data_IF_869715380984
#
_entry.id   IF_869715380984
#
_cell.length_a   1.000
_cell.length_b   1.000
_cell.length_c   1.000
_cell.angle_alpha   90.00
_cell.angle_beta   90.00
_cell.angle_gamma   90.00
#
_symmetry.space_group_name_H-M   'P 1'
#
loop_
_entity.id
_entity.type
_entity.pdbx_description
1 polymer ?
#
# COMPACT_ATOMS: atom_id res chain seq x y z
N UNK A 1 -5.83 10.36 14.59
CA UNK A 1 -4.60 9.16 13.30
C UNK A 1 -5.05 8.03 13.12
N UNK A 2 -5.02 8.29 11.79
CA UNK A 2 -5.28 7.22 10.79
C UNK A 2 -4.28 6.03 11.06
N UNK A 3 -4.38 4.87 11.44
CA UNK A 3 -3.26 4.15 11.63
C UNK A 3 -3.78 2.54 11.62
N UNK A 4 -3.01 1.51 10.98
CA UNK A 4 -3.79 0.51 10.96
C UNK A 4 -2.74 -0.48 10.07
N UNK A 5 -3.16 -1.86 9.78
CA UNK A 5 -2.33 -2.50 9.00
C UNK A 5 -3.36 -3.41 7.71
N UNK A 6 -2.14 -3.82 7.09
CA UNK A 6 -3.04 -5.17 5.66
C UNK A 6 -4.01 -5.97 6.90
N UNK A 7 -5.07 -6.56 6.06
CA UNK A 7 -6.06 -7.64 6.69
C UNK A 7 -6.61 -8.18 6.04
N UNK A 8 -6.58 -9.75 6.62
CA UNK A 8 -7.52 -10.35 5.60
C UNK A 8 -9.05 -10.26 4.71
N UNK A 9 -9.38 -10.37 3.69
CA UNK A 9 -10.50 -10.28 3.04
C UNK A 9 -11.06 -11.96 2.78
N UNK A 10 -11.64 -12.64 3.77
CA UNK A 10 -11.80 -14.08 3.43
C UNK A 10 -13.10 -14.75 3.64
N UNK A 11 -12.86 -15.67 3.49
CA UNK A 11 -14.23 -17.29 4.24
C UNK A 11 -15.95 -16.14 3.82
N UNK A 12 -16.41 -16.59 4.99
CA UNK A 12 -17.75 -16.12 4.95
C UNK A 12 -18.23 -14.48 5.28
N UNK A 13 -17.24 -14.11 6.11
CA UNK A 13 -17.54 -12.73 7.03
C UNK A 13 -16.53 -11.39 5.77
N UNK A 14 -15.84 -11.64 5.07
CA UNK A 14 -15.75 -11.16 3.94
C UNK A 14 -15.03 -9.56 4.72
N UNK A 15 -15.89 -8.43 4.54
CA UNK A 15 -15.59 -7.08 4.71
C UNK A 15 -15.66 -7.05 6.41
N UNK A 16 -17.22 -7.38 6.99
CA UNK A 16 -16.80 -7.38 8.37
C UNK A 16 -15.80 -8.69 9.18
N UNK A 17 -15.68 -9.59 8.51
CA UNK A 17 -14.30 -10.51 8.96
C UNK A 17 -12.70 -9.09 8.80
N UNK A 18 -12.75 -8.58 7.84
CA UNK A 18 -11.40 -7.68 8.08
C UNK A 18 -11.77 -6.82 8.77
N UNK A 19 -12.62 -5.90 8.89
CA UNK A 19 -13.18 -4.89 10.49
C UNK A 19 -12.91 -5.70 11.44
N UNK A 20 -13.47 -6.52 12.20
CA UNK A 20 -13.50 -7.03 13.44
C UNK A 20 -11.36 -7.57 13.20
N UNK A 21 -11.00 -7.67 12.29
CA UNK A 21 -9.09 -8.27 12.12
C UNK A 21 -8.61 -7.23 12.95
N UNK A 22 -9.20 -5.55 11.77
CA UNK A 22 -8.62 -4.81 11.92
C UNK A 22 -8.83 -3.73 13.54
N UNK A 23 -10.08 -4.27 14.47
CA UNK A 23 -10.28 -3.74 15.22
C UNK A 23 -9.33 -4.42 16.33
N UNK A 24 -9.32 -5.51 16.19
CA UNK A 24 -8.88 -6.50 17.50
C UNK A 24 -7.07 -6.14 17.25
N UNK A 25 -6.48 -5.52 16.40
CA UNK A 25 -5.24 -5.08 16.69
C UNK A 25 -5.22 -3.75 16.92
N UNK A 26 -6.39 -3.28 17.63
CA UNK A 26 -6.39 -1.58 17.94
C UNK A 26 -6.31 -0.42 16.59
N UNK A 27 -6.81 -0.74 15.28
CA UNK A 27 -6.57 0.23 14.48
C UNK A 27 -7.76 0.71 14.18
N UNK A 28 -7.44 1.59 13.48
CA UNK A 28 -8.43 3.18 12.95
C UNK A 28 -8.69 3.06 11.53
N UNK A 29 -8.35 2.72 11.11
CA UNK A 29 -8.30 2.45 9.58
C UNK A 29 -7.21 0.83 8.64
N UNK A 30 -7.64 0.56 7.48
CA UNK A 30 -7.18 -1.06 7.73
C UNK A 30 -7.46 -1.35 5.66
N UNK A 31 -6.08 -1.53 5.39
CA UNK A 31 -5.67 -2.27 3.77
C UNK A 31 -6.35 -3.71 3.82
N UNK A 32 -6.98 -3.83 2.52
CA UNK A 32 -7.47 -5.26 1.95
C UNK A 32 -6.99 -5.36 0.60
N UNK A 33 -7.12 -6.63 -0.22
CA UNK A 33 -6.92 -7.03 -1.12
C UNK A 33 -8.27 -7.61 -1.37
N UNK A 34 -9.41 -7.47 -1.95
CA UNK A 34 -10.90 -7.87 -2.58
C UNK A 34 -10.75 -9.43 -3.07
N UNK A 35 -9.98 -10.10 -2.84
CA UNK A 35 -9.29 -11.27 -2.96
C UNK A 35 -7.81 -11.83 -2.64
N UNK A 36 -7.67 -13.10 -2.98
CA UNK A 36 -6.24 -13.63 -3.27
C UNK A 36 -5.74 -12.70 -4.35
N UNK A 37 -4.24 -12.06 -3.66
CA UNK A 37 -3.34 -11.11 -4.87
C UNK A 37 -2.46 -11.95 -5.65
N UNK A 38 -2.75 -13.12 -5.68
CA UNK A 38 -1.90 -14.23 -6.95
C UNK A 38 -2.87 -14.42 -7.72
N UNK A 39 -4.00 -14.42 -7.61
CA UNK A 39 -5.03 -15.09 -8.77
C UNK A 39 -5.55 -13.62 -9.16
N UNK A 40 -6.77 -14.42 -10.25
CA UNK A 40 -8.37 -13.69 -10.33
C UNK A 40 -9.39 -13.95 -10.10
N UNK A 41 -9.48 -14.74 -9.12
CA UNK A 41 -10.58 -15.33 -8.52
C UNK A 41 -11.20 -14.17 -7.49
N UNK A 42 -12.30 -13.94 -7.84
CA UNK A 42 -13.10 -12.68 -7.06
C UNK A 42 -14.39 -13.74 -6.39
N UNK A 43 -14.62 -12.94 -5.66
CA UNK A 43 -16.61 -13.50 -4.89
C UNK A 43 -17.25 -12.27 -6.00
N UNK A 44 -18.76 -12.44 -6.00
CA UNK A 44 -19.00 -11.70 -6.20
C UNK A 44 -19.38 -10.25 -5.33
N UNK A 45 -19.56 -9.01 -5.74
CA UNK A 45 -19.62 -7.98 -5.10
C UNK A 45 -20.91 -7.91 -3.64
N UNK A 46 -22.33 -9.13 -3.78
CA UNK A 46 -23.28 -9.01 -3.32
C UNK A 46 -22.91 -9.73 -2.11
N UNK A 47 -21.65 -10.99 -2.40
CA UNK A 47 -21.26 -11.68 -1.36
C UNK A 47 -19.63 -11.06 -0.51
N UNK A 48 -19.57 -9.76 -0.91
CA UNK A 48 -18.62 -8.94 0.24
C UNK A 48 -19.00 -9.06 1.75
N UNK A 49 -20.18 -8.74 1.90
CA UNK A 49 -21.05 -8.53 3.47
C UNK A 49 -20.53 -7.30 3.50
N UNK A 50 -20.59 -6.38 2.56
CA UNK A 50 -20.17 -4.91 2.56
C UNK A 50 -21.33 -4.44 3.72
N UNK A 51 -22.42 -4.25 3.83
CA UNK A 51 -23.51 -3.64 5.00
C UNK A 51 -23.22 -3.88 6.32
N UNK A 52 -23.07 -4.74 6.46
CA UNK A 52 -22.07 -5.46 7.99
C UNK A 52 -21.12 -4.96 8.49
N UNK A 53 -20.06 -5.40 7.65
CA UNK A 53 -18.64 -4.71 7.30
C UNK A 53 -18.81 -2.80 7.70
N UNK A 54 -19.33 -2.49 6.98
CA UNK A 54 -19.75 -0.70 7.46
C UNK A 54 -20.16 -0.33 8.74
N UNK A 55 -21.28 -0.76 9.01
CA UNK A 55 -21.67 -0.75 10.11
C UNK A 55 -20.85 -1.22 11.30
N UNK A 56 -19.87 -2.32 11.45
CA UNK A 56 -19.14 -2.26 12.39
C UNK A 56 -18.15 -1.42 12.13
N UNK A 57 -17.37 -1.29 11.23
CA UNK A 57 -16.73 0.10 10.89
C UNK A 57 -17.28 0.92 11.67
N UNK A 58 -18.07 1.55 11.33
CA UNK A 58 -18.56 2.40 12.07
C UNK A 58 -18.85 2.63 13.87
N UNK A 59 -19.46 1.64 14.27
CA UNK A 59 -19.60 1.23 15.46
C UNK A 59 -17.79 1.30 16.24
N UNK A 60 -16.79 0.60 15.42
CA UNK A 60 -15.84 0.82 16.10
C UNK A 60 -15.01 1.93 15.75
N UNK A 61 -15.10 3.10 14.94
CA UNK A 61 -14.71 4.46 14.88
C UNK A 61 -13.51 3.93 13.69
N UNK A 62 -13.54 2.65 12.60
CA UNK A 62 -12.59 2.25 11.66
C UNK A 62 -13.49 2.97 10.40
N UNK A 63 -12.30 3.79 9.75
CA UNK A 63 -12.60 4.76 8.77
C UNK A 63 -11.44 4.53 7.11
N UNK A 64 -11.85 5.02 6.55
CA UNK A 64 -10.79 5.61 5.33
C UNK A 64 -9.62 4.17 4.93
N UNK A 65 -11.02 2.90 4.50
CA UNK A 65 -10.05 1.78 4.17
C UNK A 65 -9.28 2.19 3.18
N UNK A 66 -8.25 1.67 2.67
CA UNK A 66 -7.87 1.29 1.53
C UNK A 66 -7.97 -0.37 0.62
N UNK A 67 -7.79 -0.47 -0.88
CA UNK A 67 -7.87 -1.36 -1.18
C UNK A 67 -6.39 -1.52 -2.09
N UNK A 68 -5.69 -2.69 -2.33
CA UNK A 68 -4.76 -2.90 -2.60
C UNK A 68 -4.88 -3.58 -3.92
N UNK A 69 -4.37 -3.30 -4.82
CA UNK A 69 -4.75 -3.83 -6.12
C UNK A 69 -3.67 -5.39 -6.76
N UNK A 70 -3.88 -6.01 -6.81
CA UNK A 70 -3.43 -7.14 -7.19
C UNK A 70 -2.04 -7.18 -7.63
N UNK A 71 -0.89 -7.45 -7.55
CA UNK A 71 0.05 -7.81 -7.81
C UNK A 71 0.45 -8.22 -9.21
N UNK A 72 -0.41 -9.06 -9.60
CA UNK A 72 -0.34 -9.38 -10.79
C UNK A 72 -0.60 -9.07 -12.09
N UNK A 73 -1.36 -7.72 -11.61
CA UNK A 73 -1.78 -6.55 -12.74
C UNK A 73 -0.23 -5.67 -12.82
N UNK A 74 0.32 -6.12 -14.01
CA UNK A 74 1.22 -4.74 -14.97
C UNK A 74 1.00 -4.52 -16.00
N UNK A 75 0.52 -3.24 -15.97
CA UNK A 75 0.53 -2.23 -17.01
C UNK A 75 1.24 -2.32 -17.72
N UNK A 76 3.43 -1.98 -17.00
CA UNK A 76 3.74 -1.66 -17.65
C UNK A 76 4.86 -2.74 -19.02
N UNK A 77 4.18 -3.90 -18.88
CA UNK A 77 4.91 -5.38 -19.88
C UNK A 77 4.04 -4.71 -21.35
N UNK A 78 5.77 -4.81 -22.04
CA UNK A 78 5.08 -4.17 -23.48
C UNK A 78 5.80 -5.58 -24.32
N UNK A 79 6.64 -6.76 -23.87
CA UNK A 79 6.79 -7.62 -24.30
C UNK A 79 5.96 -8.82 -24.47
N UNK A 80 4.92 -9.36 -23.62
CA UNK A 80 3.90 -9.84 -23.21
C UNK A 80 2.32 -9.20 -23.91
N UNK A 81 2.34 -8.24 -25.18
CA UNK A 81 1.11 -7.75 -25.17
C UNK A 81 -0.16 -8.25 -24.94
N UNK A 82 -0.46 -9.46 -25.08
CA UNK A 82 -1.26 -10.67 -24.87
C UNK A 82 -2.43 -10.59 -23.24
N UNK A 83 -1.57 -10.05 -22.64
CA UNK A 83 -1.76 -9.51 -21.27
C UNK A 83 -1.99 -8.43 -20.63
N UNK A 84 -2.17 -7.43 -21.59
CA UNK A 84 -2.55 -6.15 -21.28
C UNK A 84 -3.71 -6.05 -20.97
N UNK A 85 -5.12 -6.46 -22.62
CA UNK A 85 -6.24 -6.20 -22.35
C UNK A 85 -6.80 -6.76 -21.05
N UNK A 86 -6.11 -8.19 -19.93
CA UNK A 86 -6.43 -8.42 -19.26
C UNK A 86 -6.06 -7.51 -17.41
N UNK A 87 -4.96 -7.07 -17.85
CA UNK A 87 -4.40 -6.09 -16.83
C UNK A 87 -5.33 -5.03 -16.60
N UNK A 88 -5.76 -4.33 -17.67
CA UNK A 88 -6.74 -3.30 -18.11
C UNK A 88 -8.49 -3.78 -17.42
N UNK A 89 -9.07 -5.12 -18.06
CA UNK A 89 -9.96 -5.35 -17.79
C UNK A 89 -10.07 -5.56 -15.96
N UNK A 90 -9.01 -6.20 -15.10
CA UNK A 90 -8.94 -6.31 -14.23
C UNK A 90 -8.84 -5.26 -13.32
N UNK A 91 -8.09 -4.86 -13.47
CA UNK A 91 -7.64 -3.28 -12.71
C UNK A 91 -9.37 -2.79 -12.84
N UNK A 92 -9.60 -2.57 -13.97
CA UNK A 92 -11.10 -1.96 -13.98
C UNK A 92 -12.31 -2.48 -12.64
N UNK A 93 -12.07 -3.59 -12.97
CA UNK A 93 -13.11 -4.54 -11.81
C UNK A 93 -12.63 -4.28 -10.83
N UNK A 94 -11.20 -4.03 -10.31
CA UNK A 94 -10.59 -4.06 -8.97
C UNK A 94 -11.32 -2.63 -8.21
N UNK A 95 -11.56 -1.40 -9.19
CA UNK A 95 -11.85 -0.01 -8.91
C UNK A 95 -13.26 -0.34 -8.47
N UNK A 96 -14.25 -0.71 -9.40
CA UNK A 96 -15.71 -1.35 -9.05
C UNK A 96 -15.75 -1.62 -7.86
N UNK A 97 -14.96 -2.59 -7.29
CA UNK A 97 -14.94 -3.46 -5.76
C UNK A 97 -14.89 -2.56 -4.89
N UNK A 98 -13.68 -1.73 -4.91
CA UNK A 98 -12.98 -0.79 -4.29
C UNK A 98 -14.24 0.26 -4.19
N UNK A 99 -15.09 0.55 -4.88
CA UNK A 99 -15.84 1.61 -5.18
C UNK A 99 -17.11 0.90 -4.02
N UNK A 100 -17.48 -0.02 -4.46
CA UNK A 100 -18.55 -0.56 -3.68
C UNK A 100 -18.11 -0.98 -2.15
N UNK A 101 -16.81 -1.04 -1.76
CA UNK A 101 -16.89 -1.03 -0.55
C UNK A 101 -16.44 0.13 0.76
N UNK A 102 -16.23 1.33 -0.40
CA UNK A 102 -16.60 2.69 -0.03
C UNK A 102 -15.56 2.90 -0.17
N UNK A 103 -14.40 2.31 -0.12
CA UNK A 103 -12.72 2.94 -0.35
C UNK A 103 -13.16 4.19 -1.27
N UNK A 104 -11.96 5.21 -1.27
CA UNK A 104 -11.44 6.47 -1.76
C UNK A 104 -10.25 5.99 -2.77
N UNK A 105 -9.45 5.11 -1.83
CA UNK A 105 -8.39 4.75 -2.66
C UNK A 105 -7.53 3.46 -2.96
N UNK A 106 -7.27 2.63 -3.87
CA UNK A 106 -6.56 1.83 -4.43
C UNK A 106 -5.19 1.97 -4.81
N UNK A 107 -4.64 1.20 -3.95
CA UNK A 107 -2.99 1.30 -4.04
C UNK A 107 -2.68 0.16 -5.12
N UNK A 108 -2.02 0.80 -5.93
CA UNK A 108 -1.42 -0.03 -7.10
C UNK A 108 0.29 -0.26 -7.70
N UNK A 109 0.87 -1.30 -7.76
CA UNK A 109 2.07 -0.84 -8.20
C UNK A 109 2.06 -0.56 -9.55
N UNK A 110 2.46 -0.10 -9.95
CA UNK A 110 2.59 0.88 -11.65
C UNK A 110 3.07 -0.21 -12.41
N UNK A 111 3.75 -1.13 -12.08
CA UNK A 111 4.40 -2.22 -13.10
C UNK A 111 5.41 -2.01 -13.31
N UNK A 112 6.13 -2.80 -14.54
CA UNK A 112 7.58 -3.53 -14.43
C UNK A 112 7.52 -3.82 -15.93
N UNK A 113 8.40 -3.28 -16.57
CA UNK A 113 9.01 -2.45 -18.33
C UNK A 113 9.55 -4.40 -18.59
N UNK A 114 9.65 -5.25 -17.80
CA UNK A 114 10.09 -6.47 -18.62
C UNK A 114 11.11 -6.31 -19.28
N UNK A 115 12.48 -5.51 -19.34
CA UNK A 115 13.77 -5.62 -19.96
C UNK A 115 13.95 -4.39 -21.71
N UNK A 116 11.99 -4.13 -21.22
CA UNK A 116 12.02 -2.90 -22.83
C UNK A 116 12.43 -1.82 -22.59
N UNK A 117 12.86 -1.13 -21.33
CA UNK A 117 13.30 -0.04 -20.74
C UNK A 117 12.14 1.13 -20.12
N UNK A 118 12.60 1.73 -19.21
CA UNK A 118 11.66 2.34 -18.01
C UNK A 118 10.77 3.54 -18.85
N UNK A 119 11.36 4.08 -19.85
CA UNK A 119 10.51 4.89 -21.06
C UNK A 119 9.28 4.60 -21.61
N UNK A 120 9.32 2.96 -22.05
CA UNK A 120 8.78 1.98 -23.01
C UNK A 120 7.74 1.70 -21.58
N UNK A 121 7.93 1.02 -20.72
CA UNK A 121 6.96 0.98 -19.76
C UNK A 121 5.96 1.96 -18.99
N UNK A 122 6.82 3.19 -19.14
CA UNK A 122 5.59 4.28 -18.41
C UNK A 122 4.98 4.85 -19.22
N UNK A 123 5.42 4.70 -21.19
CA UNK A 123 4.25 4.86 -21.91
C UNK A 123 3.13 3.84 -21.99
N UNK A 124 3.67 2.43 -21.51
CA UNK A 124 2.54 1.11 -21.74
C UNK A 124 1.72 1.64 -20.33
N UNK A 125 2.01 1.61 -19.34
CA UNK A 125 1.43 2.39 -17.78
C UNK A 125 0.09 3.25 -18.02
N UNK A 126 0.78 4.45 -18.79
CA UNK A 126 -0.06 5.84 -19.03
C UNK A 126 -1.14 5.52 -20.11
N UNK A 127 -1.18 4.59 -21.00
CA UNK A 127 -1.98 3.79 -21.95
C UNK A 127 -3.01 3.11 -21.31
N UNK A 128 -2.72 2.09 -20.21
CA UNK A 128 -3.43 1.21 -19.70
C UNK A 128 -4.24 2.13 -18.64
N UNK A 129 -3.61 3.17 -18.19
CA UNK A 129 -4.44 3.89 -17.14
C UNK A 129 -5.32 4.92 -18.14
N UNK A 130 -5.16 5.34 -19.27
CA UNK A 130 -6.22 5.91 -19.80
C UNK A 130 -7.17 4.84 -20.51
N UNK A 131 -7.05 3.82 -20.64
CA UNK A 131 -8.31 2.42 -21.28
C UNK A 131 -8.74 2.61 -19.74
N UNK A 132 -8.34 2.24 -18.53
CA UNK A 132 -8.99 1.84 -17.30
C UNK A 132 -10.20 2.85 -16.74
N UNK A 133 -9.67 3.96 -16.21
CA UNK A 133 -9.92 5.59 -15.75
C UNK A 133 -11.21 5.98 -16.49
N UNK A 134 -12.25 6.42 -15.53
CA UNK A 134 -13.78 6.95 -16.16
C UNK A 134 -13.98 8.10 -15.34
N UNK A 135 -14.67 8.77 -15.85
CA UNK A 135 -15.04 10.38 -15.02
C UNK A 135 -15.81 10.46 -13.80
N UNK A 136 -16.64 9.13 -13.78
CA UNK A 136 -17.35 9.16 -12.57
C UNK A 136 -16.75 7.91 -11.64
N UNK A 137 -16.06 7.53 -11.69
CA UNK A 137 -15.04 6.59 -10.89
C UNK A 137 -14.99 7.43 -9.09
N UNK A 138 -14.89 6.95 -8.45
CA UNK A 138 -14.82 7.84 -7.26
C UNK A 138 -13.42 7.46 -6.61
N UNK A 139 -12.85 6.14 -6.40
CA UNK A 139 -11.51 5.61 -6.22
C UNK A 139 -10.24 6.31 -6.78
N UNK A 140 -9.19 7.14 -6.61
CA UNK A 140 -8.53 6.99 -6.96
C UNK A 140 -7.56 5.80 -6.92
N UNK A 141 -6.67 6.10 -8.01
CA UNK A 141 -5.65 5.05 -8.24
C UNK A 141 -4.57 5.63 -7.63
N UNK A 142 -3.54 5.18 -6.23
CA UNK A 142 -2.98 5.65 -5.39
C UNK A 142 -1.44 5.05 -6.24
N UNK A 143 -0.87 5.69 -7.03
CA UNK A 143 0.49 5.35 -7.74
C UNK A 143 1.57 4.51 -6.53
N UNK A 144 1.85 3.54 -6.24
CA UNK A 144 2.72 2.83 -5.56
C UNK A 144 4.44 3.36 -5.57
N UNK A 145 5.08 4.08 -4.51
CA UNK A 145 6.72 4.11 -4.56
C UNK A 145 7.53 2.76 -4.81
N UNK A 146 8.06 2.63 -5.39
CA UNK A 146 8.44 1.28 -5.48
C UNK A 146 10.35 1.31 -4.94
N UNK A 147 10.80 0.24 -4.93
CA UNK A 147 12.17 -0.31 -4.54
C UNK A 147 13.45 0.04 -5.55
N UNK A 148 12.34 -0.14 -6.76
CA UNK A 148 13.70 -0.22 -7.98
C UNK A 148 13.87 -1.99 -8.22
N UNK A 149 13.18 -3.02 -7.39
CA UNK A 149 13.65 -4.17 -7.71
C UNK A 149 13.80 -4.70 -9.39
N UNK A 150 14.45 -5.54 -9.83
CA UNK A 150 14.63 -5.91 -11.27
C UNK A 150 13.83 -4.93 -12.34
N UNK A 151 13.09 -4.58 -12.40
CA UNK A 151 12.03 -3.71 -13.80
C UNK A 151 11.47 -2.71 -13.08
N UNK A 152 10.99 -2.87 -11.95
CA UNK A 152 9.85 -1.92 -11.59
C UNK A 152 10.12 -0.55 -11.77
N UNK A 153 8.97 -0.20 -12.04
CA UNK A 153 8.67 1.57 -12.66
C UNK A 153 8.09 2.26 -11.54
N UNK A 154 8.45 3.22 -10.92
CA UNK A 154 7.79 3.92 -9.90
C UNK A 154 9.16 4.10 -8.53
N UNK A 155 10.50 3.83 -8.85
CA UNK A 155 11.43 3.87 -7.86
C UNK A 155 11.47 5.43 -7.77
N UNK A 156 11.40 6.38 -8.27
CA UNK A 156 11.58 7.91 -8.83
C UNK A 156 10.25 8.49 -8.36
N UNK A 157 10.46 9.82 -7.90
CA UNK A 157 9.18 10.87 -7.98
C UNK A 157 9.00 10.89 -9.23
N UNK A 158 10.22 11.35 -10.82
CA UNK A 158 10.14 11.59 -11.97
C UNK A 158 9.26 10.54 -12.50
N UNK A 159 9.61 9.35 -12.32
CA UNK A 159 8.84 7.84 -13.12
C UNK A 159 7.17 8.52 -12.89
N UNK A 160 6.99 8.72 -11.21
CA UNK A 160 5.38 8.06 -11.04
C UNK A 160 4.92 9.96 -11.81
N UNK A 161 5.86 11.20 -11.32
CA UNK A 161 5.49 12.36 -12.16
C UNK A 161 4.75 12.08 -13.65
N UNK A 162 5.83 11.52 -14.66
CA UNK A 162 5.94 11.04 -16.21
C UNK A 162 4.50 10.01 -16.25
N UNK A 163 4.04 9.37 -15.03
CA UNK A 163 3.63 8.21 -15.24
C UNK A 163 1.58 9.35 -15.30
N UNK A 164 1.38 10.32 -13.92
CA UNK A 164 0.60 11.13 -13.69
C UNK A 164 0.76 12.07 -14.91
N UNK A 165 1.06 12.68 -15.17
CA UNK A 165 1.15 13.58 -16.67
C UNK A 165 0.88 13.51 -18.32
N UNK A 166 0.97 11.77 -17.72
CA UNK A 166 1.09 11.58 -19.55
C UNK A 166 -0.70 10.91 -19.36
N UNK A 167 -1.51 10.95 -18.47
CA UNK A 167 -2.67 10.40 -18.15
C UNK A 167 -4.19 11.51 -18.25
N UNK A 168 -4.87 11.62 -18.97
CA UNK A 168 -5.69 12.51 -19.17
C UNK A 168 -6.67 12.81 -18.09
N UNK A 169 -7.24 11.58 -17.42
CA UNK A 169 -8.09 11.53 -16.32
C UNK A 169 -7.11 12.15 -14.79
N UNK A 170 -5.89 12.75 -15.08
CA UNK A 170 -4.98 12.77 -13.36
C UNK A 170 -5.66 13.03 -12.58
N UNK A 171 -6.46 13.63 -12.58
CA UNK A 171 -7.61 13.96 -11.15
C UNK A 171 -7.88 12.74 -10.38
N UNK A 172 -7.54 11.24 -11.05
CA UNK A 172 -8.44 10.13 -10.84
C UNK A 172 -6.86 9.20 -9.88
N UNK A 173 -5.61 10.06 -10.05
CA UNK A 173 -4.72 9.13 -9.94
C UNK A 173 -4.37 9.96 -8.73
N UNK A 174 -3.45 9.27 -7.63
CA UNK A 174 -2.76 9.80 -6.56
C UNK A 174 -1.69 8.68 -5.74
N UNK A 175 -0.82 9.00 -4.87
CA UNK A 175 0.50 8.16 -4.76
C UNK A 175 -0.17 8.19 -3.13
N UNK A 176 0.67 6.57 -3.41
CA UNK A 176 0.89 5.97 -2.19
C UNK A 176 2.44 5.67 -1.76
N UNK A 177 2.97 6.20 -0.72
CA UNK A 177 4.42 6.47 0.01
C UNK A 177 4.34 5.26 0.98
N UNK A 178 5.40 4.15 0.25
CA UNK A 178 6.11 3.20 1.11
C UNK A 178 7.53 3.59 1.30
N UNK A 179 7.70 3.61 3.04
CA UNK A 179 8.72 4.26 3.68
C UNK A 179 10.05 3.20 3.55
N UNK A 180 9.85 1.48 3.21
CA UNK A 180 10.74 0.69 2.94
C UNK A 180 11.33 1.02 1.21
N UNK A 181 10.13 1.21 0.41
CA UNK A 181 10.81 1.17 -1.00
C UNK A 181 11.44 2.39 -1.10
N UNK A 182 10.83 3.34 -0.51
CA UNK A 182 11.75 4.64 -0.78
C UNK A 182 12.95 4.41 -0.42
N UNK A 183 12.88 3.88 0.94
CA UNK A 183 14.73 3.90 1.72
C UNK A 183 15.26 2.68 0.42
N UNK A 184 14.92 1.82 0.06
CA UNK A 184 15.35 1.01 -0.55
C UNK A 184 16.15 1.53 -2.10
N UNK A 185 14.82 2.27 -2.32
CA UNK A 185 14.71 3.03 -3.71
C UNK A 185 16.11 4.38 -3.54
N UNK A 186 16.68 4.13 -2.76
CA UNK A 186 18.19 5.56 -2.15
C UNK A 186 17.48 6.87 -1.51
N UNK A 187 16.49 7.06 -1.24
CA UNK A 187 15.79 8.14 -0.31
C UNK A 187 15.95 8.40 1.16
N UNK A 188 16.19 9.34 1.79
CA UNK A 188 17.18 9.46 3.61
C UNK A 188 15.84 9.34 4.11
N UNK A 189 15.18 8.24 4.41
CA UNK A 189 14.09 8.12 5.00
C UNK A 189 14.07 8.68 6.66
N UNK A 190 15.55 8.01 7.06
CA UNK A 190 15.93 7.95 8.58
C UNK A 190 16.15 9.38 8.98
N UNK A 191 16.98 9.78 7.92
CA UNK A 191 17.81 11.04 8.84
C UNK A 191 17.05 12.30 7.99
N UNK A 192 16.72 12.16 6.97
CA UNK A 192 16.02 13.23 6.50
C UNK A 192 14.66 13.16 5.30
N UNK A 193 13.78 12.81 6.56
CA UNK A 193 12.29 12.63 6.31
C UNK A 193 11.61 13.58 5.79
N UNK A 194 11.69 15.25 6.15
CA UNK A 194 11.76 16.14 5.87
C UNK A 194 11.88 16.63 4.58
N UNK A 195 13.22 16.33 3.60
CA UNK A 195 13.67 16.80 2.83
C UNK A 195 13.39 15.75 1.59
N UNK A 196 13.28 14.40 2.08
CA UNK A 196 12.22 13.87 0.96
C UNK A 196 10.77 14.31 0.97
N UNK A 197 10.05 14.70 1.49
CA UNK A 197 8.72 15.19 1.33
C UNK A 197 8.77 16.41 0.91
N UNK A 198 10.09 17.41 1.32
CA UNK A 198 9.98 18.97 0.35
C UNK A 198 10.41 18.30 -1.27
N UNK A 199 11.44 16.97 -1.99
CA UNK A 199 11.29 16.61 -2.52
C UNK A 199 10.27 16.36 -3.72
N UNK A 200 9.33 15.67 -2.95
CA UNK A 200 8.02 14.82 -3.22
C UNK A 200 7.06 16.07 -3.82
N UNK A 201 7.01 16.95 -2.74
CA UNK A 201 6.16 18.04 -3.30
C UNK A 201 6.32 18.84 -4.55
N UNK A 202 7.68 19.12 -4.45
CA UNK A 202 8.19 19.79 -5.67
C UNK A 202 8.09 19.03 -7.13
N UNK A 203 8.10 17.89 -7.35
CA UNK A 203 8.29 16.52 -8.51
C UNK A 203 6.66 16.53 -8.45
N UNK A 204 6.28 16.18 -7.39
CA UNK A 204 4.41 15.23 -7.68
C UNK A 204 3.35 16.29 -7.02
N UNK A 205 3.80 17.26 -5.68
CA UNK A 205 2.25 17.64 -5.26
C UNK A 205 2.16 17.20 -4.38
N UNK A 206 2.45 17.51 -2.95
CA UNK A 206 1.84 16.96 -1.56
C UNK A 206 0.50 16.77 -1.54
N UNK A 207 0.03 17.40 -2.57
CA UNK A 207 -1.67 17.22 -2.50
C UNK A 207 -2.17 15.79 -3.00
N UNK A 208 -1.08 15.36 -3.83
CA UNK A 208 -1.07 13.86 -4.07
C UNK A 208 -1.14 12.52 -3.34
N UNK A 209 -0.05 13.28 -2.38
CA UNK A 209 -0.35 11.91 -1.43
C UNK A 209 -1.53 11.48 -0.32
N UNK A 210 -1.82 10.66 -0.70
CA UNK A 210 -3.01 9.75 -0.47
C UNK A 210 -2.95 8.49 1.09
N UNK A 211 -1.71 8.19 0.84
CA UNK A 211 -1.52 6.75 1.25
C UNK A 211 -0.06 6.52 2.21
N UNK A 212 0.29 6.30 3.01
CA UNK A 212 1.79 5.92 3.63
C UNK A 212 1.35 4.30 4.06
N UNK A 213 2.40 3.63 3.46
CA UNK A 213 2.64 2.27 3.82
C UNK A 213 3.88 2.50 4.35
N UNK A 214 3.57 1.92 6.03
CA UNK A 214 5.03 2.35 7.07
C UNK A 214 5.73 1.01 7.79
N UNK A 215 6.89 0.74 6.85
CA UNK A 215 7.70 -0.62 6.80
C UNK A 215 8.76 -0.17 7.14
N UNK A 216 9.23 -1.06 7.68
CA UNK A 216 10.75 -0.70 8.01
C UNK A 216 11.65 -1.21 6.79
N UNK A 217 12.56 -1.46 6.70
CA UNK A 217 13.59 -2.31 5.43
C UNK A 217 15.11 -3.14 5.94
N UNK A 218 14.97 -4.21 5.94
CA UNK A 218 16.31 -4.93 6.07
C UNK A 218 16.72 -5.07 5.81
N UNK A 219 17.33 -4.09 4.84
CA UNK A 219 18.54 -3.84 3.51
C UNK A 219 18.72 -2.00 3.90
N UNK A 220 19.80 -1.82 3.43
CA UNK A 220 20.44 -0.69 3.96
C UNK A 220 19.88 0.01 2.48
N UNK A 221 19.84 1.63 2.65
CA UNK A 221 19.39 2.47 1.80
C UNK A 221 19.80 1.94 0.73
N UNK A 222 19.27 2.40 -0.65
CA UNK A 222 19.70 2.24 -2.01
C UNK A 222 19.86 0.79 -2.55
N UNK A 223 19.15 -0.30 -1.47
CA UNK A 223 19.37 -1.64 -1.75
C UNK A 223 19.05 -2.31 -3.23
N UNK A 224 17.91 -1.17 -4.07
CA UNK A 224 16.81 -2.01 -4.97
C UNK A 224 16.48 -3.88 -4.35
N UNK A 225 15.59 -4.12 -2.96
CA UNK A 225 15.42 -5.16 -2.40
C UNK A 225 14.29 -5.69 -2.45
N UNK A 226 13.51 -4.32 -1.82
CA UNK A 226 12.28 -4.68 -1.61
C UNK A 226 11.94 -5.99 -0.33
N UNK A 227 12.56 -5.57 1.10
CA UNK A 227 12.44 -6.75 1.83
C UNK A 227 12.01 -6.06 3.39
N UNK A 228 10.79 -6.33 3.74
CA UNK A 228 10.22 -5.36 4.74
C UNK A 228 10.77 -6.24 6.04
N UNK A 229 11.11 -4.98 7.00
CA UNK A 229 11.68 -5.17 8.83
C UNK A 229 10.57 -5.17 9.47
N UNK A 230 9.92 -5.89 10.93
CA UNK A 230 9.04 -5.20 11.41
C UNK A 230 9.90 -3.68 11.82
N UNK A 231 8.71 -2.88 12.48
CA UNK A 231 9.03 -2.07 13.09
C UNK A 231 9.80 -1.87 14.18
N UNK A 232 11.25 -1.10 13.72
CA UNK A 232 12.30 -0.69 14.60
C UNK A 232 13.45 -1.71 14.37
N UNK A 233 13.10 -2.84 13.88
CA UNK A 233 14.11 -4.10 13.53
C UNK A 233 14.55 -3.64 12.33
N UNK A 234 14.77 -3.09 11.22
CA UNK A 234 14.90 -2.88 10.31
C UNK A 234 16.58 -1.65 9.98
N UNK A 235 16.48 -1.52 9.42
CA UNK A 235 17.59 -0.08 9.15
C UNK A 235 16.99 0.84 8.82
N UNK A 236 16.21 1.24 8.96
CA UNK A 236 15.52 2.67 9.06
C UNK A 236 15.26 3.20 10.68
N UNK A 237 14.76 2.20 11.28
CA UNK A 237 14.78 2.51 12.76
C UNK A 237 13.48 2.71 13.52
N UNK A 238 13.21 2.72 14.30
CA UNK A 238 11.79 3.12 14.99
C UNK A 238 11.69 4.69 15.05
N UNK A 239 12.64 5.24 15.65
CA UNK A 239 12.31 6.58 15.77
C UNK A 239 12.29 7.30 14.47
N UNK A 240 12.55 7.03 12.91
CA UNK A 240 12.05 7.62 11.98
C UNK A 240 10.64 7.56 11.80
N UNK A 241 10.68 5.99 12.03
CA UNK A 241 9.22 5.09 11.18
C UNK A 241 7.69 5.53 12.42
N UNK A 242 8.38 6.55 13.66
CA UNK A 242 7.81 7.02 14.61
C UNK A 242 7.46 8.27 14.66
N UNK A 243 8.62 8.57 13.65
CA UNK A 243 8.36 10.67 13.16
C UNK A 243 7.84 10.66 11.79
N UNK A 244 7.36 9.38 10.60
CA UNK A 244 6.82 9.75 9.94
C UNK A 244 5.12 9.45 10.18
N UNK A 245 4.58 8.67 11.05
CA UNK A 245 3.55 8.18 11.59
C UNK A 245 2.59 9.34 11.74
N UNK A 246 3.76 10.24 12.81
CA UNK A 246 3.14 11.40 13.56
C UNK A 246 3.69 12.43 13.22
N UNK A 247 3.91 12.92 12.06
CA UNK A 247 4.47 13.65 11.49
C UNK A 247 3.06 15.00 10.76
N UNK A 248 2.88 16.30 11.19
CA UNK A 248 1.91 17.15 10.86
C UNK A 248 1.36 16.99 9.66
N UNK A 249 2.05 16.85 8.50
CA UNK A 249 1.48 16.95 6.90
C UNK A 249 1.02 15.59 6.88
N UNK A 250 1.47 15.02 7.36
CA UNK A 250 0.80 13.68 7.04
C UNK A 250 -0.37 12.92 8.28
N UNK A 251 -1.03 13.60 8.99
CA UNK A 251 -2.21 13.97 10.31
C UNK A 251 -3.24 13.06 9.30
N UNK A 252 -3.90 13.56 8.54
CA UNK A 252 -5.03 12.95 7.62
C UNK A 252 -4.90 11.74 7.26
N UNK A 253 -3.81 11.30 6.92
CA UNK A 253 -3.44 10.23 5.70
C UNK A 253 -3.77 9.05 6.30
N UNK A 254 -4.40 7.66 5.62
CA UNK A 254 -3.99 6.16 6.38
C UNK A 254 -2.37 5.79 6.36
N UNK A 255 -2.25 5.28 7.28
CA UNK A 255 -1.06 4.75 7.51
C UNK A 255 -1.51 3.28 7.47
N UNK A 256 -0.29 2.23 7.16
CA UNK A 256 -0.65 1.22 6.85
C UNK A 256 0.75 0.20 6.63
N UNK A 257 0.37 -0.83 7.95
CA UNK A 257 1.38 -1.46 8.36
C UNK A 257 1.26 -3.23 7.62
N UNK A 258 2.58 -3.49 6.24
CA UNK A 258 2.40 -4.78 5.82
C UNK A 258 3.72 -5.17 6.53
N UNK A 259 4.13 -4.95 7.42
CA UNK A 259 5.39 -5.99 8.08
C UNK A 259 5.33 -7.34 8.24
N UNK A 260 5.95 -8.13 8.66
CA UNK A 260 6.53 -9.62 8.20
C UNK A 260 5.20 -10.23 9.69
N UNK A 261 4.85 -10.86 9.59
CA UNK A 261 4.56 -11.73 10.30
C UNK A 261 5.70 -12.73 11.06
N UNK A 262 5.76 -12.67 12.54
CA UNK A 262 6.40 -13.26 13.32
C UNK A 262 6.65 -15.01 13.69
N UNK A 263 7.59 -15.42 13.31
CA UNK A 263 7.92 -16.59 13.85
C UNK A 263 8.89 -17.89 13.07
N UNK A 264 9.09 -18.39 13.46
CA UNK A 264 10.44 -19.64 12.30
C UNK A 264 9.60 -20.64 11.32
N UNK A 265 8.51 -20.95 11.94
CA UNK A 265 7.67 -22.13 11.27
C UNK A 265 6.61 -21.28 10.21
N UNK A 266 6.74 -21.58 9.25
CA UNK A 266 5.26 -20.74 8.34
C UNK A 266 3.74 -21.12 8.67
N UNK A 267 3.74 -22.06 9.61
CA UNK A 267 2.28 -22.32 10.31
C UNK A 267 2.17 -21.55 11.52
N UNK A 268 2.98 -21.12 12.29
CA UNK A 268 3.10 -20.73 13.67
C UNK A 268 3.27 -19.29 13.15
N UNK A 269 3.33 -18.26 12.53
CA UNK A 269 3.72 -17.05 12.55
C UNK A 269 2.21 -16.44 13.13
N UNK A 270 2.76 -15.21 13.57
CA UNK A 270 1.49 -14.90 14.82
C UNK A 270 1.49 -13.02 13.85
N UNK A 271 0.61 -12.94 13.56
CA UNK A 271 0.82 -10.88 13.31
C UNK A 271 1.04 -9.90 13.90
N UNK A 272 2.09 -9.22 13.73
CA UNK A 272 2.75 -8.16 15.09
C UNK A 272 2.18 -6.92 14.81
N UNK A 273 0.96 -6.94 14.18
CA UNK A 273 0.45 -5.45 14.02
C UNK A 273 -0.38 -4.78 15.17
N UNK A 274 -0.87 -6.01 16.10
CA UNK A 274 -1.61 -5.31 17.62
C UNK A 274 -0.39 -4.17 18.40
N UNK A 275 0.60 -4.66 18.21
CA UNK A 275 1.66 -4.55 19.46
C UNK A 275 2.93 -3.23 18.52
N UNK A 276 3.07 -3.37 16.94
CA UNK A 276 3.15 -2.06 16.86
C UNK A 276 2.58 -1.09 16.43
N UNK A 277 1.21 -1.25 16.28
CA UNK A 277 0.51 -0.49 16.64
C UNK A 277 0.53 0.35 17.67
N UNK A 278 0.49 -0.36 19.21
CA UNK A 278 0.29 0.26 19.95
C UNK A 278 1.45 1.18 20.78
N UNK A 279 2.79 0.22 20.07
CA UNK A 279 4.19 0.57 20.10
C UNK A 279 4.42 1.99 19.51
N UNK A 280 3.64 2.30 18.39
CA UNK A 280 3.89 3.53 17.14
C UNK A 280 3.00 4.78 18.13
N UNK A 281 1.57 4.08 18.34
CA UNK A 281 0.49 5.23 19.26
C UNK A 281 1.02 5.81 20.65
N UNK A 282 2.22 4.96 21.62
CA UNK A 282 2.64 5.04 22.64
C UNK A 282 4.14 5.84 22.40
N UNK A 283 5.01 5.87 21.24
CA UNK A 283 5.53 6.40 20.94
C UNK A 283 7.02 6.09 21.55
N UNK A 284 6.84 4.70 21.76
CA UNK A 284 8.20 3.93 22.48
C UNK A 284 8.22 2.62 21.96
N UNK A 285 9.68 2.48 21.64
CA UNK A 285 10.40 0.82 21.08
C UNK A 285 10.32 0.34 22.19
N UNK A 286 9.58 -1.40 21.78
CA UNK A 286 10.14 -2.44 22.57
C UNK A 286 11.15 -3.19 21.43
N UNK A 287 12.46 -3.13 22.85
CA UNK A 287 13.11 -4.51 21.55
C UNK A 287 12.78 -5.69 21.66
N UNK A 288 11.88 -5.63 22.64
CA UNK A 288 11.76 -7.33 23.05
C UNK A 288 10.62 -7.67 22.01
N UNK A 289 9.84 -6.79 21.82
CA UNK A 289 8.70 -7.07 20.68
C UNK A 289 8.80 -8.45 20.17
N UNK A 290 9.32 -8.52 19.43
CA UNK A 290 10.00 -10.31 18.40
C UNK A 290 9.29 -10.80 19.00
N UNK A 291 10.03 -11.37 20.31
CA UNK A 291 10.03 -12.21 21.35
C UNK A 291 9.13 -12.49 22.16
N UNK A 292 8.35 -11.06 22.70
CA UNK A 292 7.13 -11.40 22.84
C UNK A 292 5.67 -11.60 22.27
N UNK A 293 5.81 -11.37 20.64
CA UNK A 293 5.16 -11.81 19.93
C UNK A 293 5.37 -13.31 19.91
N UNK A 294 6.43 -14.32 19.53
CA UNK A 294 6.75 -15.17 19.76
C UNK A 294 6.11 -16.14 20.76
N UNK A 295 6.01 -15.67 22.14
CA UNK A 295 6.36 -16.42 23.38
C UNK A 295 4.55 -16.23 23.98
N UNK A 296 3.67 -15.71 23.00
CA UNK A 296 2.49 -16.06 22.99
C UNK A 296 1.58 -17.45 22.40
N UNK A 297 0.88 -18.00 23.96
CA UNK A 297 0.54 -19.65 23.21
C UNK A 297 -1.22 -19.31 23.11
#
# INVERSE_FOLDING_TARGET
MLLGSHVSMSGKKMLLGSAEEAASYGSTTFMIYTGAPQNTRRKPIEEMNIEAGQAFMKEHNLSNIVVHAPYIINLGNTIKTENFGFAVDFLRQEIERAQALGATQITLHPGAHVGAGPEAGIKQIVKGLNEVLWKEQIPQIALETMAGKGTEIGRTFDELASIIDGVTLNDKLSVTLDTCHINDAGYNVKDDFDGVLVEFDKIIGLDRLKVIHVNDSKNPMGSHKDRHANIGFGTIGFEALNGVVHHEKLTALPKILETPYVGEDKKNKKAPYGFEIAMLKNQTFDPELLEKIQGQN
#
